data_IF_921611396956
#
_entry.id   IF_921611396956
#
_cell.length_a   1.000
_cell.length_b   1.000
_cell.length_c   1.000
_cell.angle_alpha   90.00
_cell.angle_beta   90.00
_cell.angle_gamma   90.00
#
_symmetry.space_group_name_H-M   'P 1'
#
loop_
_entity.id
_entity.type
_entity.pdbx_description
1 polymer ?
#
# COMPACT_ATOMS: atom_id res chain seq x y z
N UNK A 1 -15.88 49.64 20.01
CA UNK A 1 -16.08 48.14 19.75
C UNK A 1 -16.43 47.82 18.21
N UNK A 2 -15.30 48.16 17.26
CA UNK A 2 -15.43 48.22 16.01
C UNK A 2 -14.09 47.60 15.61
N UNK A 3 -13.89 46.60 14.31
CA UNK A 3 -13.17 46.96 13.41
C UNK A 3 -12.28 45.00 13.41
N UNK A 4 -12.91 43.79 12.90
CA UNK A 4 -12.13 43.55 12.08
C UNK A 4 -13.20 42.45 11.11
N UNK A 5 -12.77 43.06 9.57
CA UNK A 5 -13.35 42.63 8.36
C UNK A 5 -12.52 42.95 7.59
N UNK A 6 -11.03 42.33 7.52
CA UNK A 6 -10.33 42.61 6.14
C UNK A 6 -10.38 41.20 5.43
N UNK A 7 -10.87 41.67 4.66
CA UNK A 7 -10.84 40.93 3.37
C UNK A 7 -10.13 39.98 3.00
N UNK A 8 -10.19 38.30 2.25
CA UNK A 8 -9.17 37.51 2.07
C UNK A 8 -9.32 38.10 -0.01
N UNK A 9 -8.31 38.49 -0.16
CA UNK A 9 -8.25 38.58 -1.46
C UNK A 9 -7.43 37.31 -2.10
N UNK A 10 -8.10 36.74 -3.08
CA UNK A 10 -7.34 35.17 -3.44
C UNK A 10 -6.11 36.02 -4.72
N UNK A 11 -5.15 35.56 -3.97
CA UNK A 11 -3.77 35.47 -4.35
C UNK A 11 -3.78 35.08 -6.08
N UNK A 12 -3.81 35.36 -7.19
CA UNK A 12 -4.32 34.58 -8.72
C UNK A 12 -3.13 33.58 -8.44
N UNK A 13 -3.34 32.33 -8.03
CA UNK A 13 -2.75 31.06 -8.72
C UNK A 13 -2.12 31.07 -10.13
N UNK A 14 -0.67 30.92 -10.05
CA UNK A 14 0.10 30.31 -11.09
C UNK A 14 -1.15 29.59 -12.02
N UNK A 15 -1.34 29.87 -13.35
CA UNK A 15 -2.19 28.99 -14.24
C UNK A 15 -1.16 27.15 -14.62
N UNK A 16 0.08 27.54 -14.30
CA UNK A 16 0.63 26.34 -14.43
C UNK A 16 0.69 25.39 -12.96
N UNK A 17 0.80 26.27 -11.93
CA UNK A 17 -0.31 25.67 -10.70
C UNK A 17 -1.23 24.85 -10.44
N UNK A 18 -2.47 25.52 -10.72
CA UNK A 18 -4.06 25.32 -11.11
C UNK A 18 -3.84 24.29 -12.08
N UNK A 19 -3.30 23.83 -13.36
CA UNK A 19 -3.31 22.93 -14.29
C UNK A 19 -2.49 21.41 -13.24
N UNK A 20 -1.27 21.48 -12.59
CA UNK A 20 -0.62 20.67 -12.01
C UNK A 20 -1.70 20.05 -10.55
N UNK A 21 -2.27 21.47 -10.00
CA UNK A 21 -3.13 20.63 -8.92
C UNK A 21 -4.16 20.13 -9.07
N UNK A 22 -5.35 20.44 -10.52
CA UNK A 22 -5.88 19.72 -11.31
C UNK A 22 -5.71 18.42 -11.42
N UNK A 23 -4.84 18.30 -12.09
CA UNK A 23 -3.41 17.10 -12.84
C UNK A 23 -4.03 15.69 -11.66
N UNK A 24 -3.19 16.68 -10.27
CA UNK A 24 -2.89 15.57 -9.28
C UNK A 24 -4.65 14.77 -8.74
N UNK A 25 -5.12 16.10 -8.53
CA UNK A 25 -6.61 16.00 -7.73
C UNK A 25 -7.60 14.97 -8.54
N UNK A 26 -7.29 15.33 -10.27
CA UNK A 26 -7.84 14.33 -10.93
C UNK A 26 -7.78 13.07 -11.40
N UNK A 27 -5.99 12.53 -10.64
CA UNK A 27 -5.33 11.34 -10.35
C UNK A 27 -5.78 10.91 -9.34
N UNK A 28 -6.40 11.52 -7.98
CA UNK A 28 -6.33 11.05 -6.55
C UNK A 28 -7.80 10.70 -6.53
N UNK A 29 -9.06 11.63 -7.41
CA UNK A 29 -10.62 11.27 -8.11
C UNK A 29 -10.72 9.85 -8.52
N UNK A 30 -9.92 9.63 -9.39
CA UNK A 30 -10.37 7.99 -9.87
C UNK A 30 -10.63 6.71 -9.41
N UNK A 31 -10.21 6.75 -7.80
CA UNK A 31 -10.42 5.96 -6.92
C UNK A 31 -11.73 4.96 -6.33
N UNK A 32 -12.47 5.89 -6.49
CA UNK A 32 -13.93 5.63 -5.66
C UNK A 32 -14.90 5.92 -6.53
N UNK A 33 -15.18 4.57 -7.40
CA UNK A 33 -16.25 4.11 -7.55
C UNK A 33 -16.67 2.29 -7.49
N UNK A 34 -17.01 2.51 -6.28
CA UNK A 34 -17.35 0.82 -5.62
C UNK A 34 -18.94 0.65 -6.33
N UNK A 35 -18.88 -0.20 -7.90
CA UNK A 35 -20.21 -0.33 -7.99
C UNK A 35 -20.95 -1.46 -7.43
N UNK A 36 -21.57 -0.91 -6.88
CA UNK A 36 -22.71 -2.28 -6.02
C UNK A 36 -23.91 -2.80 -7.02
N UNK A 37 -23.09 -3.51 -7.74
CA UNK A 37 -24.14 -4.06 -8.95
C UNK A 37 -24.68 -5.39 -8.16
N UNK A 38 -25.51 -5.43 -7.72
CA UNK A 38 -26.36 -6.80 -7.25
C UNK A 38 -26.63 -7.62 -8.38
N UNK A 39 -25.71 -8.83 -8.54
CA UNK A 39 -26.37 -9.55 -9.95
C UNK A 39 -27.08 -10.81 -9.30
N UNK A 40 -28.46 -10.50 -9.25
CA UNK A 40 -29.00 -11.88 -8.79
C UNK A 40 -27.81 -13.35 -9.26
N UNK A 41 -27.57 -14.07 -8.72
CA UNK A 41 -27.03 -15.39 -9.21
C UNK A 41 -28.36 -16.36 -9.25
N UNK A 42 -28.22 -16.79 -10.34
CA UNK A 42 -29.72 -17.49 -11.07
C UNK A 42 -28.60 -19.29 -11.42
N UNK A 43 -28.66 -19.79 -9.82
CA UNK A 43 -27.78 -21.21 -9.46
C UNK A 43 -28.76 -21.91 -10.90
N UNK A 44 -27.44 -21.98 -11.95
CA UNK A 44 -27.27 -23.53 -12.47
C UNK A 44 -26.15 -23.79 -12.88
N UNK A 45 -25.23 -24.78 -12.82
CA UNK A 45 -24.21 -25.59 -13.01
C UNK A 45 -23.89 -26.52 -12.59
N UNK A 46 -24.48 -27.81 -12.44
CA UNK A 46 -23.63 -29.23 -12.19
C UNK A 46 -22.46 -29.42 -12.02
N UNK A 47 -22.09 -30.05 -10.68
CA UNK A 47 -20.97 -30.79 -10.17
C UNK A 47 -20.61 -31.94 -11.02
N UNK A 48 -19.45 -32.49 -11.86
CA UNK A 48 -19.58 -33.90 -12.02
C UNK A 48 -19.47 -34.69 -10.57
N UNK A 49 -19.81 -36.12 -10.80
CA UNK A 49 -19.37 -37.17 -9.53
C UNK A 49 -18.57 -37.89 -9.44
N UNK A 50 -17.95 -37.74 -8.35
CA UNK A 50 -17.29 -38.95 -7.88
C UNK A 50 -16.16 -38.29 -6.90
N UNK A 51 -16.17 -38.73 -5.44
CA UNK A 51 -15.31 -39.52 -5.13
C UNK A 51 -15.40 -39.54 -3.36
N UNK A 52 -16.48 -40.18 -2.57
CA UNK A 52 -15.88 -41.65 -1.27
C UNK A 52 -16.18 -40.40 0.19
N UNK A 53 -17.23 -40.31 0.76
CA UNK A 53 -18.18 -40.62 1.91
C UNK A 53 -16.74 -41.30 2.71
N UNK A 54 -16.60 -40.14 3.55
CA UNK A 54 -16.30 -40.61 4.83
C UNK A 54 -16.47 -39.70 6.19
N UNK A 55 -18.14 -39.49 7.15
CA UNK A 55 -18.21 -39.13 8.28
C UNK A 55 -19.62 -39.58 9.68
N UNK A 56 -19.01 -40.51 9.70
CA UNK A 56 -20.02 -41.04 10.63
C UNK A 56 -21.77 -40.21 11.31
N UNK A 57 -22.50 -40.41 11.37
CA UNK A 57 -24.31 -39.89 11.60
C UNK A 57 -24.13 -39.58 13.20
N UNK A 58 -24.48 -38.63 13.43
CA UNK A 58 -25.17 -38.40 14.48
C UNK A 58 -26.52 -37.68 14.37
N UNK A 59 -27.72 -38.31 14.38
CA UNK A 59 -29.11 -38.26 14.44
C UNK A 59 -30.03 -37.48 15.95
N UNK A 60 -30.47 -36.31 16.26
CA UNK A 60 -31.52 -36.23 16.73
C UNK A 60 -32.02 -35.20 16.14
N UNK A 61 -33.62 -35.28 16.47
CA UNK A 61 -34.87 -34.31 15.86
C UNK A 61 -34.96 -33.20 17.32
N UNK A 62 -35.00 -32.37 16.97
CA UNK A 62 -36.47 -31.62 17.42
C UNK A 62 -36.36 -30.27 17.07
N UNK A 63 -37.92 -30.32 16.46
CA UNK A 63 -38.58 -28.79 15.92
C UNK A 63 -38.82 -27.78 17.06
N UNK A 64 -38.48 -26.64 16.95
CA UNK A 64 -39.39 -25.49 17.31
C UNK A 64 -38.62 -24.99 18.19
N UNK A 65 -38.13 -23.47 18.12
CA UNK A 65 -38.87 -22.38 18.33
C UNK A 65 -37.81 -20.83 17.69
N UNK A 66 -38.65 -19.82 17.48
CA UNK A 66 -38.16 -19.07 16.91
C UNK A 66 -37.38 -18.24 17.90
N UNK A 67 -35.96 -17.71 17.92
CA UNK A 67 -35.84 -16.53 18.61
C UNK A 67 -35.34 -15.61 17.77
N UNK A 68 -35.31 -14.37 17.82
CA UNK A 68 -34.28 -13.76 17.10
C UNK A 68 -33.33 -13.51 17.84
N UNK A 69 -32.01 -13.78 17.34
CA UNK A 69 -30.64 -13.03 17.53
C UNK A 69 -30.24 -12.71 16.46
N UNK A 70 -29.43 -11.35 16.45
CA UNK A 70 -28.91 -10.73 15.44
C UNK A 70 -28.07 -11.26 14.77
N UNK A 71 -27.38 -11.83 13.52
CA UNK A 71 -26.99 -12.30 13.11
C UNK A 71 -25.89 -11.51 12.96
N UNK A 72 -24.88 -10.80 13.73
CA UNK A 72 -23.37 -10.55 12.93
C UNK A 72 -23.00 -11.44 12.78
N UNK A 73 -22.54 -10.94 11.34
CA UNK A 73 -22.15 -12.29 10.55
C UNK A 73 -20.39 -12.40 10.87
N UNK A 74 -20.07 -12.83 11.80
CA UNK A 74 -18.44 -13.04 11.71
C UNK A 74 -18.32 -14.00 11.08
N UNK A 75 -17.17 -12.85 9.79
CA UNK A 75 -16.62 -13.32 8.96
C UNK A 75 -15.33 -14.28 9.25
N UNK A 76 -15.75 -15.64 8.99
CA UNK A 76 -15.09 -17.12 9.05
C UNK A 76 -13.97 -17.05 8.15
N UNK A 77 -12.75 -16.92 8.91
CA UNK A 77 -11.60 -16.49 8.15
C UNK A 77 -11.30 -18.65 7.95
N UNK A 78 -11.87 -18.87 7.84
CA UNK A 78 -11.65 -20.25 6.68
C UNK A 78 -12.23 -20.06 5.35
N UNK A 79 -13.15 -19.04 4.73
CA UNK A 79 -13.63 -18.59 3.17
C UNK A 79 -12.20 -17.89 2.61
N UNK A 80 -11.48 -17.70 3.46
CA UNK A 80 -10.20 -17.42 3.06
C UNK A 80 -9.09 -18.15 1.48
N UNK A 81 -9.29 -19.64 1.57
CA UNK A 81 -8.48 -20.68 1.20
C UNK A 81 -9.39 -21.38 -0.02
N UNK A 82 -9.95 -20.45 -1.14
CA UNK A 82 -10.21 -20.95 -1.91
C UNK A 82 -10.63 -19.75 -3.49
N UNK A 83 -9.47 -18.92 -4.01
CA UNK A 83 -9.24 -18.45 -4.55
C UNK A 83 -7.73 -18.67 -5.47
N UNK A 84 -8.04 -19.80 -6.24
CA UNK A 84 -6.87 -20.45 -6.99
C UNK A 84 -7.33 -20.43 -8.34
N UNK A 85 -7.58 -19.41 -9.36
CA UNK A 85 -7.01 -19.60 -10.66
C UNK A 85 -5.84 -18.38 -11.01
N UNK A 86 -4.66 -18.64 -11.09
CA UNK A 86 -3.85 -17.68 -11.59
C UNK A 86 -3.71 -16.49 -11.49
N UNK A 87 -3.59 -15.78 -9.87
CA UNK A 87 -3.49 -15.06 -9.39
C UNK A 87 -2.79 -14.99 -8.65
N UNK A 88 -1.45 -13.52 -8.00
CA UNK A 88 -0.91 -13.77 -6.63
C UNK A 88 -1.38 -13.89 -5.85
N UNK A 89 -1.40 -14.79 -5.36
CA UNK A 89 -2.10 -14.05 -3.74
C UNK A 89 -1.86 -12.81 -3.05
N UNK A 90 -2.49 -12.40 -2.86
CA UNK A 90 -2.18 -10.95 -2.28
C UNK A 90 -3.40 -10.22 -1.28
N UNK A 91 -2.93 -9.81 -0.23
CA UNK A 91 -0.91 -9.61 0.46
C UNK A 91 -0.30 -11.31 0.01
N UNK A 92 0.72 -11.28 -0.09
CA UNK A 92 2.10 -12.08 0.49
C UNK A 92 1.49 -12.74 1.66
N UNK A 93 1.54 -14.00 1.81
CA UNK A 93 0.88 -14.94 2.85
C UNK A 93 2.14 -14.81 4.28
N UNK A 94 3.28 -14.38 3.40
CA UNK A 94 4.48 -14.31 4.74
C UNK A 94 5.42 -13.10 4.21
N UNK A 95 5.73 -12.70 5.03
CA UNK A 95 7.04 -11.00 5.06
C UNK A 95 7.65 -11.12 3.82
N UNK A 96 7.75 -10.43 2.70
CA UNK A 96 8.79 -10.49 2.50
C UNK A 96 9.79 -9.78 2.29
N UNK A 97 10.91 -8.95 2.96
CA UNK A 97 11.91 -8.35 2.92
C UNK A 97 12.31 -8.19 2.03
N UNK A 98 12.30 -9.47 0.76
CA UNK A 98 13.30 -9.46 -0.54
C UNK A 98 12.70 -8.08 -1.03
N UNK A 99 11.37 -8.14 -1.02
CA UNK A 99 10.56 -7.29 -2.31
C UNK A 99 10.54 -5.78 -1.51
N UNK A 100 10.29 -5.68 -0.31
CA UNK A 100 10.50 -4.39 0.11
C UNK A 100 11.87 -3.99 0.37
N UNK A 101 13.36 -4.61 0.15
CA UNK A 101 13.97 -4.14 0.36
C UNK A 101 14.26 -3.29 -1.74
N UNK A 102 13.82 -4.38 -2.58
CA UNK A 102 14.09 -3.81 -3.70
C UNK A 102 13.04 -2.67 -4.26
N UNK A 103 11.74 -2.67 -3.59
CA UNK A 103 10.90 -1.26 -3.84
C UNK A 103 11.87 -0.48 -2.75
N UNK A 104 12.39 -0.70 -2.04
CA UNK A 104 13.33 0.76 -1.50
C UNK A 104 14.58 1.26 -1.95
N UNK A 105 15.09 -0.09 -2.63
CA UNK A 105 16.64 0.27 -3.83
C UNK A 105 15.80 1.16 -4.73
N UNK A 106 14.81 1.02 -5.28
CA UNK A 106 14.11 1.78 -6.38
C UNK A 106 13.39 3.20 -6.09
N UNK A 107 13.06 3.72 -4.60
CA UNK A 107 13.24 4.84 -4.22
C UNK A 107 14.66 5.75 -4.12
N UNK A 108 15.31 4.81 -3.84
CA UNK A 108 17.07 5.69 -3.79
C UNK A 108 17.36 5.79 -5.15
N UNK A 109 17.05 5.33 -5.98
CA UNK A 109 17.77 5.06 -7.47
C UNK A 109 16.65 6.42 -7.86
N UNK A 110 15.53 6.14 -8.31
CA UNK A 110 15.04 7.16 -8.89
C UNK A 110 14.81 8.77 -8.03
N UNK A 111 15.28 8.62 -6.68
CA UNK A 111 15.67 9.95 -6.07
C UNK A 111 17.43 10.20 -6.40
N UNK A 112 18.06 9.37 -7.00
CA UNK A 112 19.26 9.85 -7.19
C UNK A 112 19.17 10.13 -8.96
N UNK A 113 18.55 9.90 -9.78
CA UNK A 113 17.72 10.42 -10.97
C UNK A 113 17.40 11.83 -11.09
N UNK A 114 16.33 11.85 -10.04
CA UNK A 114 15.37 13.11 -9.83
C UNK A 114 16.56 14.17 -9.62
N UNK A 115 17.70 13.54 -8.40
CA UNK A 115 18.30 14.86 -7.79
C UNK A 115 19.36 15.30 -8.95
N UNK A 116 19.89 14.42 -10.00
CA UNK A 116 20.33 14.79 -10.97
C UNK A 116 19.98 15.83 -11.98
N UNK A 117 18.15 15.29 -12.54
CA UNK A 117 17.35 16.21 -13.15
C UNK A 117 17.62 17.53 -12.61
N UNK A 118 16.89 18.07 -10.90
CA UNK A 118 16.74 18.92 -10.47
C UNK A 118 18.02 19.67 -10.36
N UNK A 119 19.35 19.17 -10.21
CA UNK A 119 21.02 19.73 -9.89
C UNK A 119 20.92 20.23 -11.44
N UNK A 120 20.69 19.67 -12.46
CA UNK A 120 20.86 20.38 -13.71
C UNK A 120 19.53 21.19 -14.17
N UNK A 121 18.30 21.55 -13.54
CA UNK A 121 17.47 22.55 -13.86
C UNK A 121 18.04 23.99 -13.19
N UNK A 122 17.52 25.01 -13.80
CA UNK A 122 17.71 26.41 -13.39
C UNK A 122 17.38 26.51 -11.39
N UNK A 123 18.56 27.59 -10.99
CA UNK A 123 17.91 27.65 -9.40
C UNK A 123 16.66 28.12 -9.18
N UNK A 124 16.09 29.50 -10.22
CA UNK A 124 15.03 29.79 -10.40
C UNK A 124 13.83 29.17 -10.09
N UNK A 125 13.85 27.27 -10.39
CA UNK A 125 13.22 26.50 -10.65
C UNK A 125 13.01 25.67 -9.00
N UNK A 126 14.24 25.42 -9.13
CA UNK A 126 14.96 24.30 -7.51
C UNK A 126 15.20 24.95 -6.63
N UNK A 127 15.37 26.32 -6.45
CA UNK A 127 15.70 27.14 -4.83
C UNK A 127 16.99 26.72 -4.49
N UNK A 128 17.67 25.80 -5.04
CA UNK A 128 19.42 25.29 -4.96
C UNK A 128 20.09 26.10 -4.84
N UNK A 129 20.88 26.70 -3.90
CA UNK A 129 21.90 27.54 -4.28
C UNK A 129 22.84 26.92 -4.54
N UNK A 130 23.46 26.92 -6.10
CA UNK A 130 24.59 26.04 -6.55
C UNK A 130 25.57 26.68 -6.61
N UNK A 131 25.49 27.70 -5.98
CA UNK A 131 26.91 28.47 -5.78
C UNK A 131 27.70 27.97 -4.48
N UNK A 132 26.79 27.81 -3.69
CA UNK A 132 27.28 27.22 -2.30
C UNK A 132 27.02 26.06 -2.46
N UNK A 133 26.55 25.22 -3.21
CA UNK A 133 27.19 23.51 -3.27
C UNK A 133 27.58 23.60 -3.63
N UNK A 134 28.51 24.37 -4.43
CA UNK A 134 30.11 24.19 -5.43
C UNK A 134 31.03 24.39 -4.31
N UNK A 135 30.84 25.81 -3.76
CA UNK A 135 31.67 26.29 -2.46
C UNK A 135 31.78 25.13 -1.62
N UNK A 136 31.14 25.06 -0.29
CA UNK A 136 30.67 24.38 0.14
C UNK A 136 30.80 22.78 0.39
N UNK A 137 30.13 22.37 -0.92
CA UNK A 137 30.04 21.26 -1.18
C UNK A 137 28.48 20.97 -0.99
N UNK A 138 28.10 19.43 -1.59
CA UNK A 138 27.04 19.57 -1.58
C UNK A 138 25.76 19.30 -0.71
N UNK A 139 26.38 18.81 0.82
CA UNK A 139 25.92 18.54 1.98
C UNK A 139 25.98 19.52 2.64
N UNK A 140 26.28 20.68 2.61
CA UNK A 140 26.47 22.24 3.36
C UNK A 140 24.91 22.74 3.56
N UNK A 141 24.24 23.27 2.29
CA UNK A 141 22.83 23.33 3.20
C UNK A 141 21.97 22.40 3.85
N UNK A 142 21.88 20.99 3.40
CA UNK A 142 21.17 20.13 4.34
C UNK A 142 21.74 20.29 5.55
N UNK A 143 23.47 20.03 6.01
CA UNK A 143 23.51 20.02 7.33
C UNK A 143 23.36 21.68 8.06
N UNK A 144 23.24 22.53 7.54
CA UNK A 144 22.21 23.70 7.97
C UNK A 144 20.68 23.46 8.22
N UNK A 145 20.14 23.15 6.96
CA UNK A 145 18.75 22.59 7.41
C UNK A 145 18.06 21.83 8.47
N UNK A 146 19.26 20.86 8.53
CA UNK A 146 19.12 19.52 9.21
C UNK A 146 19.16 20.10 10.98
N UNK A 147 20.46 21.21 11.26
CA UNK A 147 20.60 21.50 12.43
C UNK A 147 19.75 22.38 12.64
N UNK A 148 18.84 23.42 12.02
CA UNK A 148 18.01 24.47 12.45
C UNK A 148 16.57 23.62 13.01
N UNK A 149 16.73 22.59 12.51
CA UNK A 149 15.56 21.36 13.28
C UNK A 149 13.91 22.14 12.50
N UNK A 150 13.21 21.17 12.87
CA UNK A 150 11.58 21.53 12.03
C UNK A 150 11.26 22.70 13.00
N UNK A 151 10.68 23.36 11.93
CA UNK A 151 9.98 24.52 11.87
C UNK A 151 8.45 24.25 11.45
N UNK A 152 7.84 25.20 12.01
CA UNK A 152 6.18 25.22 10.93
C UNK A 152 6.23 26.19 9.74
N UNK A 153 6.04 25.27 8.59
CA UNK A 153 6.28 25.68 7.52
C UNK A 153 4.83 26.41 6.62
N UNK A 154 5.00 27.59 5.96
CA UNK A 154 3.69 27.75 5.32
C UNK A 154 3.64 27.36 3.83
N UNK A 155 3.37 26.26 3.42
CA UNK A 155 3.40 25.58 2.60
C UNK A 155 2.12 25.65 1.88
N UNK A 156 2.01 25.43 0.50
CA UNK A 156 0.38 25.76 -0.03
C UNK A 156 -0.19 24.23 0.56
N UNK A 157 -1.68 24.36 0.83
CA UNK A 157 -2.37 23.69 1.13
C UNK A 157 -2.38 22.34 0.22
N UNK A 158 -2.13 22.36 -1.03
CA UNK A 158 -2.33 21.28 -1.58
C UNK A 158 -1.34 20.10 -1.66
N UNK A 159 0.02 20.79 -1.06
CA UNK A 159 1.39 19.93 -1.06
C UNK A 159 0.91 19.25 0.66
N UNK A 160 0.50 20.08 1.51
CA UNK A 160 0.64 19.38 2.77
C UNK A 160 -0.73 18.28 3.21
N UNK A 161 -2.14 18.70 2.09
CA UNK A 161 -2.74 17.83 2.49
C UNK A 161 -3.51 16.95 1.03
N UNK A 162 -2.95 16.96 0.17
CA UNK A 162 -2.94 15.79 -1.18
C UNK A 162 -1.49 14.94 -1.21
N UNK A 163 -0.51 15.85 -1.37
CA UNK A 163 1.33 15.31 -1.85
C UNK A 163 1.63 14.72 -0.80
N UNK A 164 1.67 14.87 0.39
CA UNK A 164 2.19 14.42 1.48
C UNK A 164 1.16 12.98 1.99
N UNK A 165 0.28 13.05 2.08
CA UNK A 165 -0.96 11.65 2.29
C UNK A 165 -0.56 10.98 0.93
N UNK A 166 -0.49 11.04 -0.09
CA UNK A 166 -0.30 10.45 -1.12
C UNK A 166 1.03 9.92 -0.59
N UNK A 167 2.16 10.67 -0.86
CA UNK A 167 3.66 9.91 -0.53
C UNK A 167 3.57 8.92 0.42
N UNK A 168 3.40 9.49 1.45
CA UNK A 168 2.91 8.82 2.79
C UNK A 168 1.87 7.44 2.62
N UNK A 169 1.20 7.22 1.84
CA UNK A 169 0.56 6.29 1.35
C UNK A 169 1.07 4.88 0.54
N UNK A 170 1.93 5.83 -0.67
CA UNK A 170 2.83 5.02 -1.35
C UNK A 170 4.15 4.64 -0.33
N UNK A 171 4.69 4.87 0.08
CA UNK A 171 5.34 4.49 1.05
C UNK A 171 4.55 3.21 2.19
N UNK A 172 3.54 3.68 2.40
CA UNK A 172 2.90 2.33 3.17
C UNK A 172 2.73 1.15 2.72
N UNK A 173 2.12 1.38 1.44
CA UNK A 173 2.01 0.55 0.65
C UNK A 173 3.26 -0.40 -0.28
N UNK A 174 4.18 -0.03 0.11
CA UNK A 174 5.32 -0.55 -0.42
C UNK A 174 5.65 -1.80 0.74
N UNK A 175 5.36 -1.19 2.15
CA UNK A 175 5.75 -2.53 3.08
C UNK A 175 4.10 -3.84 3.10
N UNK A 176 3.17 -2.87 3.11
CA UNK A 176 1.79 -3.80 2.84
C UNK A 176 1.48 -4.42 1.80
N UNK A 177 2.13 -4.64 0.74
CA UNK A 177 1.79 -5.20 -0.64
C UNK A 177 3.02 -6.12 -0.33
N UNK A 178 4.12 -5.55 0.53
CA UNK A 178 5.21 -6.54 0.38
C UNK A 178 4.95 -7.69 1.84
N UNK A 179 3.72 -8.19 2.35
CA UNK A 179 2.75 -8.82 3.33
C UNK A 179 2.80 -7.92 5.11
N UNK A 180 3.28 -7.12 4.88
CA UNK A 180 3.76 -6.68 6.39
C UNK A 180 1.95 -6.33 6.77
N UNK A 181 1.91 -6.29 8.11
CA UNK A 181 0.63 -5.83 8.85
C UNK A 181 0.31 -4.55 8.82
N UNK A 182 -0.26 -3.81 9.34
CA UNK A 182 -0.71 -2.53 9.69
C UNK A 182 0.08 -1.21 10.19
N UNK A 183 0.23 -1.80 11.28
CA UNK A 183 1.22 -1.05 12.40
C UNK A 183 2.58 -1.43 11.66
N UNK A 184 3.47 -2.40 11.16
CA UNK A 184 4.41 -2.48 10.64
C UNK A 184 4.55 -1.27 9.32
N UNK A 185 3.94 -1.30 8.30
CA UNK A 185 3.59 -0.55 7.13
C UNK A 185 3.12 0.88 7.67
N UNK A 186 2.69 1.07 8.84
CA UNK A 186 2.59 2.76 9.62
C UNK A 186 4.03 2.81 9.76
N UNK A 187 4.86 1.94 10.80
CA UNK A 187 6.17 2.19 11.01
C UNK A 187 7.51 2.58 9.95
N UNK A 188 7.16 1.49 8.80
CA UNK A 188 7.87 1.82 7.69
C UNK A 188 7.57 2.89 6.49
N UNK A 189 6.50 3.81 7.05
CA UNK A 189 6.08 4.83 5.96
C UNK A 189 6.50 6.32 6.94
N UNK A 190 6.56 5.89 8.58
CA UNK A 190 6.83 7.02 8.99
C UNK A 190 8.69 7.01 9.47
N UNK A 191 9.12 5.75 9.22
CA UNK A 191 10.75 6.03 8.88
C UNK A 191 10.87 6.68 7.59
N UNK A 192 10.36 6.11 6.13
CA UNK A 192 10.49 6.73 5.02
C UNK A 192 10.19 8.37 4.87
N UNK A 193 9.20 8.52 5.63
CA UNK A 193 8.70 9.87 5.49
C UNK A 193 9.10 10.99 5.99
N UNK A 194 9.99 10.18 6.82
CA UNK A 194 10.87 11.29 8.38
C UNK A 194 12.58 11.34 7.93
N UNK A 195 12.83 10.09 7.28
CA UNK A 195 14.33 10.09 7.27
C UNK A 195 14.40 9.87 5.87
N UNK A 196 14.15 9.58 5.17
CA UNK A 196 14.36 9.52 3.75
C UNK A 196 13.90 10.81 2.86
N UNK A 197 12.47 11.48 2.96
CA UNK A 197 12.14 12.04 2.42
C UNK A 197 12.31 13.80 3.13
N UNK A 198 11.90 14.06 4.63
CA UNK A 198 11.77 15.11 5.02
C UNK A 198 13.49 15.80 5.32
N UNK A 199 14.46 14.70 6.07
CA UNK A 199 15.53 15.43 7.00
C UNK A 199 16.36 14.70 5.69
N UNK A 200 16.09 13.72 4.46
CA UNK A 200 16.85 13.47 3.49
C UNK A 200 17.23 14.37 2.41
N UNK A 201 15.68 14.04 1.32
CA UNK A 201 15.85 14.79 -0.10
C UNK A 201 15.59 16.13 -0.01
N UNK A 202 14.63 16.57 0.96
CA UNK A 202 13.81 18.12 1.44
C UNK A 202 14.89 18.67 1.60
N UNK A 203 15.00 18.44 2.78
CA UNK A 203 16.18 18.97 3.63
C UNK A 203 18.04 19.76 2.88
N UNK A 204 17.83 19.73 1.42
CA UNK A 204 18.84 19.87 0.80
C UNK A 204 18.70 21.22 0.21
N UNK A 205 16.93 21.40 0.50
CA UNK A 205 16.77 22.40 -0.47
C UNK A 205 16.12 23.34 0.90
N UNK A 206 15.36 22.92 1.90
CA UNK A 206 14.36 23.81 2.77
C UNK A 206 14.26 23.08 4.22
N UNK A 207 14.23 23.45 5.36
CA UNK A 207 14.24 23.20 6.64
C UNK A 207 12.89 22.64 6.65
N UNK A 208 13.53 21.46 7.50
CA UNK A 208 12.02 20.34 7.68
C UNK A 208 10.82 21.05 8.21
N UNK A 209 9.60 20.52 8.15
CA UNK A 209 8.71 20.89 8.37
C UNK A 209 7.98 19.47 9.65
N UNK A 210 7.59 20.37 10.77
CA UNK A 210 7.18 19.81 11.72
C UNK A 210 5.29 19.24 11.33
N UNK A 211 5.07 19.70 10.44
CA UNK A 211 3.58 19.26 9.55
C UNK A 211 3.54 18.06 9.32
N UNK A 212 4.66 17.78 8.20
CA UNK A 212 4.86 16.64 7.15
C UNK A 212 5.30 15.51 8.25
N UNK A 213 6.32 15.84 9.35
CA UNK A 213 6.84 14.67 10.11
C UNK A 213 5.72 13.98 10.56
N UNK A 214 4.37 14.95 10.63
CA UNK A 214 3.07 14.06 11.05
C UNK A 214 2.14 13.64 10.36
N UNK A 215 2.22 14.37 9.37
CA UNK A 215 0.72 14.15 8.30
C UNK A 215 1.22 13.09 7.67
N UNK A 216 2.26 13.65 7.06
CA UNK A 216 3.09 12.80 5.66
C UNK A 216 2.50 10.76 6.25
N UNK A 217 3.40 10.64 7.67
CA UNK A 217 3.19 9.42 7.89
C UNK A 217 1.75 8.53 8.31
N UNK A 218 0.72 9.50 9.28
CA UNK A 218 0.04 9.33 10.03
C UNK A 218 -1.85 9.50 8.94
N UNK A 219 -1.82 10.65 8.07
CA UNK A 219 -2.46 10.62 6.72
C UNK A 219 -2.35 9.50 5.72
N UNK A 220 -0.77 9.46 5.28
CA UNK A 220 -0.55 8.83 4.51
C UNK A 220 -0.72 7.25 4.91
N UNK A 221 -0.85 7.00 6.08
CA UNK A 221 -1.36 5.26 6.19
C UNK A 221 -2.62 5.14 6.42
N UNK A 222 -3.25 6.23 6.79
CA UNK A 222 -4.75 6.14 6.52
C UNK A 222 -5.38 6.12 4.50
N UNK A 223 -4.45 6.72 3.86
CA UNK A 223 -4.89 6.99 2.51
C UNK A 223 -4.15 5.20 2.19
N UNK A 224 -3.01 4.70 2.30
CA UNK A 224 -2.83 3.49 2.00
C UNK A 224 -2.97 2.65 2.23
N UNK A 225 -3.92 2.33 3.69
CA UNK A 225 -4.87 1.22 3.85
C UNK A 225 -6.00 1.57 3.17
N UNK A 226 -6.53 2.50 2.56
CA UNK A 226 -7.48 2.69 1.52
C UNK A 226 -6.96 1.86 0.22
N UNK A 227 -5.89 2.12 -0.30
CA UNK A 227 -5.19 1.29 -1.36
C UNK A 227 -4.57 0.15 -1.01
N UNK A 228 -4.41 -0.20 -0.31
CA UNK A 228 -4.27 -1.47 -0.44
C UNK A 228 -5.87 -2.51 -0.48
N UNK A 229 -6.51 -1.89 -0.12
CA UNK A 229 -8.30 -2.62 -0.25
C UNK A 229 -8.53 -1.87 -2.08
N UNK A 230 -8.14 -1.04 -2.39
CA UNK A 230 -8.62 -1.05 -3.66
C UNK A 230 -7.86 -1.76 -4.52
N UNK A 231 -6.13 -2.09 -4.67
CA UNK A 231 -5.63 -3.15 -4.57
C UNK A 231 -5.67 -4.22 -5.10
N UNK A 232 -6.51 -4.87 -3.96
CA UNK A 232 -6.88 -6.15 -3.81
C UNK A 232 -7.88 -5.84 -3.98
N UNK A 233 -8.70 -5.44 -4.26
CA UNK A 233 -10.31 -5.09 -5.29
C UNK A 233 -9.63 -5.29 -6.77
N UNK A 234 -9.36 -4.25 -7.19
CA UNK A 234 -8.84 -4.70 -8.60
C UNK A 234 -8.13 -5.93 -9.00
N UNK A 235 -7.24 -6.58 -8.18
CA UNK A 235 -6.62 -7.46 -8.53
C UNK A 235 -7.31 -9.21 -8.58
N UNK A 236 -9.02 -8.93 -7.60
CA UNK A 236 -9.91 -9.88 -7.68
C UNK A 236 -10.51 -9.84 -9.01
N UNK A 237 -10.68 -8.87 -9.62
CA UNK A 237 -11.34 -8.59 -10.80
C UNK A 237 -10.32 -8.41 -12.15
N UNK A 238 -9.19 -9.40 -12.40
CA UNK A 238 -8.12 -9.55 -13.23
C UNK A 238 -8.03 -8.46 -13.62
N UNK A 239 -7.35 -7.41 -12.64
CA UNK A 239 -6.68 -6.02 -12.81
C UNK A 239 -7.34 -5.25 -13.99
N UNK A 240 -9.22 -5.56 -14.06
CA UNK A 240 -9.61 -4.12 -14.61
C UNK A 240 -10.33 -3.61 -13.45
N UNK A 241 -10.86 -2.42 -14.09
CA UNK A 241 -11.60 -1.42 -13.77
C UNK A 241 -12.40 -0.69 -14.12
N UNK A 242 -13.97 -0.57 -14.11
CA UNK A 242 -15.12 0.06 -14.86
C UNK A 242 -15.02 -1.09 -16.64
N UNK A 243 -14.71 -2.10 -16.12
CA UNK A 243 -14.24 -3.37 -17.26
C UNK A 243 -13.14 -3.19 -18.08
N UNK A 244 -12.29 -2.21 -17.88
CA UNK A 244 -10.95 -1.68 -18.55
C UNK A 244 -10.02 -2.43 -18.07
N UNK A 245 -8.87 -3.35 -18.94
CA UNK A 245 -7.56 -4.06 -18.12
C UNK A 245 -6.75 -2.22 -17.95
N UNK A 246 -6.89 -1.60 -18.81
CA UNK A 246 -5.96 -0.25 -19.41
C UNK A 246 -6.29 0.59 -17.77
N UNK A 247 -7.66 0.98 -17.57
CA UNK A 247 -7.58 1.35 -16.14
C UNK A 247 -7.41 0.78 -15.05
N UNK A 248 -7.31 -0.82 -15.09
CA UNK A 248 -7.03 -1.52 -13.64
C UNK A 248 -5.64 -1.36 -13.34
N UNK A 249 -4.56 -1.21 -14.38
CA UNK A 249 -3.06 -1.43 -14.72
C UNK A 249 -2.87 0.15 -14.12
N UNK A 250 -3.36 1.46 -14.36
CA UNK A 250 -3.12 2.57 -14.28
C UNK A 250 -3.57 2.82 -12.93
N UNK A 251 -4.04 2.45 -12.51
CA UNK A 251 -5.16 2.27 -11.15
C UNK A 251 -3.73 1.78 -10.08
N UNK A 252 -3.67 0.70 -10.56
CA UNK A 252 -2.73 -0.07 -9.89
C UNK A 252 -0.76 0.72 -9.98
N UNK A 253 -0.53 0.99 -10.87
CA UNK A 253 0.24 2.39 -10.48
C UNK A 253 0.39 3.33 -10.07
N UNK A 254 -0.76 4.64 -9.84
CA UNK A 254 -0.95 5.05 -9.33
C UNK A 254 -1.02 4.91 -7.30
N UNK A 255 -1.69 3.59 -7.18
CA UNK A 255 -1.86 3.45 -5.83
C UNK A 255 -0.37 2.45 -5.16
N UNK A 256 0.08 2.25 -5.92
CA UNK A 256 1.46 1.04 -5.93
C UNK A 256 2.25 0.82 -6.48
N UNK A 257 3.03 2.74 -7.08
CA UNK A 257 4.25 2.24 -8.31
C UNK A 257 5.41 1.25 -8.22
N UNK A 258 5.86 1.16 -7.04
CA UNK A 258 7.24 0.13 -6.98
C UNK A 258 6.98 -1.16 -6.94
N UNK A 259 5.76 -1.62 -6.13
CA UNK A 259 5.58 -3.15 -6.65
C UNK A 259 4.74 -2.79 -7.64
N UNK A 260 3.94 -2.43 -8.56
CA UNK A 260 3.74 -2.40 -9.68
C UNK A 260 4.56 -2.72 -10.90
N UNK A 261 5.74 -2.06 -10.85
CA UNK A 261 7.12 -1.72 -11.61
C UNK A 261 7.64 -3.07 -11.09
N UNK A 262 7.94 -3.82 -9.76
CA UNK A 262 8.70 -5.02 -9.66
C UNK A 262 7.82 -6.20 -10.19
N UNK A 263 6.32 -6.17 -9.59
CA UNK A 263 5.47 -7.04 -10.78
C UNK A 263 5.49 -7.16 -12.21
N UNK A 264 6.09 -5.97 -12.32
CA UNK A 264 6.18 -6.12 -14.03
C UNK A 264 6.81 -6.62 -15.05
N UNK A 265 8.47 -6.23 -13.65
CA UNK A 265 9.60 -6.78 -14.23
C UNK A 265 9.47 -8.49 -14.07
N UNK A 266 8.30 -9.02 -13.34
CA UNK A 266 8.89 -10.37 -12.99
C UNK A 266 8.89 -10.98 -11.77
N UNK A 267 9.59 -9.75 -11.10
CA UNK A 267 9.16 -10.17 -9.35
C UNK A 267 8.58 -11.75 -9.01
N UNK A 268 9.44 -12.46 -8.36
CA UNK A 268 8.35 -13.78 -8.16
C UNK A 268 8.76 -13.95 -6.52
N UNK A 269 7.51 -13.84 -5.66
CA UNK A 269 7.87 -14.45 -4.68
C UNK A 269 8.37 -15.40 -4.26
N UNK A 270 8.91 -15.58 -3.01
CA UNK A 270 9.43 -16.71 -2.41
C UNK A 270 8.50 -17.55 -1.49
N UNK A 271 7.89 -18.61 -2.56
CA UNK A 271 6.81 -18.78 -1.84
C UNK A 271 7.40 -19.88 -0.33
N UNK A 272 6.52 -19.81 0.60
CA UNK A 272 7.11 -20.37 1.85
C UNK A 272 7.42 -21.54 1.40
N UNK A 273 8.44 -22.56 1.80
CA UNK A 273 8.76 -24.07 2.49
C UNK A 273 8.27 -24.15 3.53
N UNK A 274 7.21 -25.02 3.91
CA UNK A 274 6.45 -25.06 5.05
C UNK A 274 6.90 -26.64 5.51
N UNK A 275 7.99 -26.73 6.53
CA UNK A 275 8.16 -28.27 7.07
C UNK A 275 7.34 -28.16 8.71
N UNK A 276 6.55 -29.23 8.99
CA UNK A 276 5.39 -29.58 9.50
C UNK A 276 5.31 -31.01 9.83
N UNK A 277 5.08 -31.38 11.04
CA UNK A 277 5.29 -32.52 11.86
C UNK A 277 3.82 -33.14 11.71
N UNK A 278 3.66 -34.12 11.02
CA UNK A 278 2.30 -35.20 11.04
C UNK A 278 2.45 -36.59 10.84
N UNK A 279 1.72 -37.10 11.67
CA UNK A 279 1.40 -38.12 11.20
C UNK A 279 1.27 -39.32 10.14
N UNK A 280 2.42 -39.92 9.99
CA UNK A 280 2.70 -40.37 8.41
C UNK A 280 2.15 -41.65 7.88
N UNK A 281 1.54 -42.27 9.57
CA UNK A 281 1.10 -43.61 9.55
C UNK A 281 0.85 -44.08 10.85
N UNK A 282 -0.03 -45.33 11.26
CA UNK A 282 -0.24 -45.62 12.85
C UNK A 282 0.19 -46.99 12.47
N UNK A 283 1.28 -47.59 13.58
CA UNK A 283 1.83 -48.99 14.07
C UNK A 283 0.56 -49.41 15.14
N UNK A 284 0.09 -50.62 14.19
CA UNK A 284 -1.18 -51.31 14.45
C UNK A 284 -0.62 -52.46 15.42
N UNK A 285 0.67 -52.80 15.45
CA UNK A 285 1.36 -53.73 16.59
C UNK A 285 2.07 -52.78 17.95
N UNK A 286 2.03 -51.67 17.62
CA UNK A 286 2.33 -50.68 18.98
C UNK A 286 1.00 -49.45 19.45
N UNK A 287 0.11 -49.81 18.81
CA UNK A 287 -0.94 -48.90 19.01
C UNK A 287 -0.66 -47.50 19.29
N UNK A 288 0.38 -46.88 18.08
CA UNK A 288 0.93 -45.65 18.28
C UNK A 288 0.85 -45.03 16.84
N UNK A 289 0.94 -43.80 16.75
CA UNK A 289 1.12 -42.45 15.36
C UNK A 289 2.85 -43.16 15.24
N UNK A 290 3.03 -42.93 13.82
CA UNK A 290 4.53 -42.46 13.40
C UNK A 290 4.01 -41.57 12.86
N UNK A 291 5.08 -40.91 13.28
CA UNK A 291 5.36 -38.77 13.33
C UNK A 291 6.71 -38.68 11.99
N UNK A 292 6.26 -38.48 11.36
CA UNK A 292 7.21 -38.26 9.81
C UNK A 292 7.32 -36.41 9.99
N UNK A 293 8.24 -36.17 9.09
CA UNK A 293 8.10 -34.41 8.83
C UNK A 293 7.34 -34.45 7.43
N UNK A 294 6.30 -33.67 7.57
CA UNK A 294 5.72 -33.52 6.03
C UNK A 294 6.29 -32.05 5.71
N UNK A 295 7.29 -32.09 4.44
CA UNK A 295 7.73 -30.87 3.10
C UNK A 295 6.89 -30.99 2.43
N UNK A 296 6.26 -29.20 2.74
CA UNK A 296 5.27 -28.38 1.36
C UNK A 296 5.89 -27.26 1.17
N UNK A 297 6.21 -27.65 -0.31
CA UNK A 297 6.66 -26.78 -1.12
C UNK A 297 5.77 -26.71 -2.27
N UNK A 298 5.35 -25.03 -2.55
CA UNK A 298 4.75 -24.61 -3.07
C UNK A 298 5.66 -23.62 -4.31
N UNK A 299 5.82 -24.47 -5.54
CA UNK A 299 6.37 -23.88 -7.16
C UNK A 299 5.34 -22.83 -7.46
#
# INVERSE_FOLDING_TARGET
>A
MATFLTAFTPKKMNPFKTNLYAFIILLSGNAIFAQQAEQSINNQNQLPPSLIQNTIAYSNSQKGSIENANNYNMLSIADTTLVQQNGIAYPPATRDYRRLGYDTAMYVGATVIAFGVLYAMPESVTNWDKEAMKENGITYKWKQNVKAGPVWDDDDWVLNWVTHPYSGGVYYMTARSSGFNMFESFLYSAFMSTFFWEYGIEAFAEIPSKQDLIITPVLGSVVGEGFFYAKKSILRHDKKVLNSKVLGYTSLFIIDPFNTLLDSFGYKDQRATQLSVAPVGFDKGANKAIWGLNFSMQF
#
